data_IF_286469456199
#
_entry.id   IF_286469456199
#
_cell.length_a   1.000
_cell.length_b   1.000
_cell.length_c   1.000
_cell.angle_alpha   90.00
_cell.angle_beta   90.00
_cell.angle_gamma   90.00
#
_symmetry.space_group_name_H-M   'P 1'
#
loop_
_entity.id
_entity.type
_entity.pdbx_description
1 polymer ?
#
# COMPACT_ATOMS: atom_id res chain seq x y z
N UNK A 1 12.20 10.00 20.83
CA UNK A 1 13.03 10.01 19.71
C UNK A 1 13.54 11.87 19.64
N UNK A 2 14.66 11.76 19.69
CA UNK A 2 14.92 13.56 19.53
C UNK A 2 14.87 13.83 17.79
N UNK A 3 13.83 15.23 18.03
CA UNK A 3 13.63 15.78 16.52
C UNK A 3 14.84 15.91 15.76
N UNK A 4 15.25 16.01 14.60
CA UNK A 4 16.21 16.39 13.74
C UNK A 4 17.39 15.60 13.70
N UNK A 5 17.15 14.35 13.45
CA UNK A 5 18.51 13.55 13.04
C UNK A 5 18.17 13.76 11.60
N UNK A 6 19.52 14.15 11.08
CA UNK A 6 19.61 14.55 9.42
C UNK A 6 19.77 12.54 9.27
N UNK A 7 19.08 12.13 7.94
CA UNK A 7 19.13 10.80 7.51
C UNK A 7 19.81 10.41 6.79
N UNK A 8 20.73 9.55 7.48
CA UNK A 8 21.83 8.91 6.78
C UNK A 8 21.70 8.22 5.89
N UNK A 9 22.40 7.51 5.07
CA UNK A 9 22.85 6.37 4.23
C UNK A 9 22.67 5.36 5.25
N UNK A 10 21.88 4.70 4.70
CA UNK A 10 21.67 2.92 5.22
C UNK A 10 22.54 2.00 4.57
N UNK A 11 23.05 0.69 4.85
CA UNK A 11 22.82 -0.61 4.30
C UNK A 11 22.33 -1.48 4.51
N UNK A 12 21.57 -1.97 4.04
CA UNK A 12 20.13 -3.07 4.23
C UNK A 12 21.27 -4.47 3.24
N UNK A 13 21.72 -5.61 3.85
CA UNK A 13 22.04 -6.90 2.91
C UNK A 13 23.26 -6.13 1.63
N UNK A 14 22.93 -6.14 0.34
CA UNK A 14 24.04 -5.92 -0.53
C UNK A 14 23.68 -4.92 -0.56
N UNK A 15 22.81 -3.77 -0.61
CA UNK A 15 22.71 -2.72 -1.35
C UNK A 15 22.32 -1.63 -0.12
N UNK A 16 22.81 -0.11 -1.02
CA UNK A 16 22.74 0.89 0.11
C UNK A 16 21.64 1.86 -0.53
N UNK A 17 21.12 2.18 0.59
CA UNK A 17 19.60 3.54 0.39
C UNK A 17 20.06 4.68 0.86
N UNK A 18 19.28 5.52 0.33
CA UNK A 18 19.77 7.52 0.16
C UNK A 18 18.40 7.83 1.13
N UNK A 19 18.39 8.52 1.72
CA UNK A 19 17.23 9.53 2.21
C UNK A 19 16.06 9.68 1.31
N UNK A 20 14.85 9.66 1.15
CA UNK A 20 13.95 10.44 0.70
C UNK A 20 12.60 10.67 0.71
N UNK A 21 12.47 10.59 1.73
CA UNK A 21 11.11 10.75 2.31
C UNK A 21 11.42 10.85 3.74
N UNK A 22 10.88 11.99 4.60
CA UNK A 22 10.80 12.16 6.11
C UNK A 22 9.46 11.50 6.47
N UNK A 23 9.54 10.75 7.70
CA UNK A 23 8.36 10.76 8.37
C UNK A 23 7.03 11.75 8.45
N UNK A 24 8.07 13.17 9.07
CA UNK A 24 6.87 14.49 8.81
C UNK A 24 6.28 14.20 7.15
N UNK A 25 6.93 14.19 6.37
CA UNK A 25 6.76 14.50 4.85
C UNK A 25 5.04 13.17 4.97
N UNK A 26 5.67 12.11 4.93
CA UNK A 26 4.43 10.92 4.73
C UNK A 26 3.38 11.42 5.74
N UNK A 27 3.60 11.69 6.55
CA UNK A 27 2.48 12.13 7.78
C UNK A 27 1.49 13.05 7.45
N UNK A 28 2.05 14.12 6.95
CA UNK A 28 1.05 15.19 5.85
C UNK A 28 0.91 14.90 5.05
N UNK A 29 1.27 13.52 3.95
CA UNK A 29 0.26 13.03 2.79
C UNK A 29 -0.50 12.11 3.54
N UNK A 30 -0.50 11.34 4.34
CA UNK A 30 -1.71 10.45 4.87
C UNK A 30 -2.73 11.32 5.67
N UNK A 31 -2.35 12.35 6.41
CA UNK A 31 -3.25 13.17 6.80
C UNK A 31 -4.64 13.91 6.18
N UNK A 32 -3.69 14.32 4.52
CA UNK A 32 -4.72 15.03 3.09
C UNK A 32 -5.55 13.60 3.11
N UNK A 33 -4.46 12.74 2.65
CA UNK A 33 -5.32 11.36 1.70
C UNK A 33 -6.72 11.24 3.01
N UNK A 34 -6.71 10.97 4.47
CA UNK A 34 -7.69 10.45 5.23
C UNK A 34 -8.19 11.66 5.46
N UNK A 35 -8.57 12.85 5.18
CA UNK A 35 -9.61 13.80 4.96
C UNK A 35 -10.38 14.07 3.65
N UNK A 36 -9.55 13.67 2.48
CA UNK A 36 -10.20 13.45 1.30
C UNK A 36 -10.77 12.22 1.43
N UNK A 37 -10.28 11.28 1.81
CA UNK A 37 -11.30 9.98 1.46
C UNK A 37 -12.90 10.39 2.64
N UNK A 38 -12.40 10.93 3.85
CA UNK A 38 -13.17 11.37 5.23
C UNK A 38 -14.97 11.95 3.94
N UNK A 39 -14.25 12.97 3.01
CA UNK A 39 -15.33 13.93 2.39
C UNK A 39 -16.24 13.30 1.54
N UNK A 40 -15.66 11.76 1.40
CA UNK A 40 -16.36 10.99 0.04
C UNK A 40 -17.58 10.04 0.98
N UNK A 41 -17.03 9.34 2.35
CA UNK A 41 -17.62 8.66 3.17
C UNK A 41 -18.27 8.99 4.36
N UNK A 42 -18.37 10.82 4.95
CA UNK A 42 -19.01 11.07 6.00
C UNK A 42 -20.10 10.43 6.60
N UNK A 43 -20.72 10.22 5.25
CA UNK A 43 -22.41 9.55 5.91
C UNK A 43 -22.38 8.13 5.93
N UNK A 44 -21.41 7.34 5.62
CA UNK A 44 -20.94 6.26 5.46
C UNK A 44 -20.32 5.24 6.08
N UNK A 45 -20.44 4.08 6.64
CA UNK A 45 -19.48 3.18 7.69
C UNK A 45 -18.47 2.82 6.59
N UNK A 46 -17.42 3.01 5.51
CA UNK A 46 -16.72 1.98 5.09
C UNK A 46 -16.02 1.09 5.64
N UNK A 47 -15.35 0.01 5.15
CA UNK A 47 -14.37 -1.58 5.31
C UNK A 47 -12.97 -0.74 4.57
N UNK A 48 -12.08 -0.13 5.59
CA UNK A 48 -10.67 -0.25 4.96
C UNK A 48 -10.35 -1.75 5.13
N UNK A 49 -9.49 -2.15 3.98
CA UNK A 49 -8.87 -3.37 4.10
C UNK A 49 -7.31 -3.45 3.73
N UNK A 50 -6.73 -4.02 4.55
CA UNK A 50 -4.89 -3.49 4.32
C UNK A 50 -4.74 -4.58 3.39
N UNK A 51 -3.87 -4.61 2.66
CA UNK A 51 -2.84 -5.87 2.10
C UNK A 51 -1.90 -5.70 2.58
N UNK A 52 -1.57 -6.72 3.67
CA UNK A 52 -0.34 -7.15 4.25
C UNK A 52 1.18 -8.01 3.42
N UNK A 53 1.88 -7.50 3.71
CA UNK A 53 2.36 -6.41 5.04
C UNK A 53 3.14 -5.14 5.04
N UNK A 54 3.53 -4.71 3.98
CA UNK A 54 3.99 -3.59 3.92
C UNK A 54 2.99 -2.62 3.97
N UNK A 55 1.92 -2.55 3.70
CA UNK A 55 0.75 -1.36 4.29
C UNK A 55 0.37 -0.74 5.97
N UNK A 56 1.31 -1.77 7.09
CA UNK A 56 1.20 -1.57 8.20
C UNK A 56 1.05 -0.43 8.90
N UNK A 57 2.09 0.31 8.96
CA UNK A 57 2.48 1.37 8.73
C UNK A 57 1.48 2.78 8.32
N UNK A 58 1.19 2.46 7.03
CA UNK A 58 0.54 3.77 6.16
C UNK A 58 -1.25 3.41 6.79
N UNK A 59 -1.11 1.98 7.25
CA UNK A 59 -3.15 1.98 7.61
C UNK A 59 -3.25 2.15 8.96
N UNK A 60 -2.10 1.88 9.77
CA UNK A 60 -2.50 2.44 10.92
C UNK A 60 -2.84 3.90 11.26
N UNK A 61 -1.16 4.56 10.80
CA UNK A 61 -1.04 6.15 10.59
C UNK A 61 -2.62 6.55 9.90
N UNK A 62 -3.04 6.42 8.44
CA UNK A 62 -4.79 6.75 7.89
C UNK A 62 -5.25 6.96 8.67
N UNK A 63 -5.82 5.46 9.57
CA UNK A 63 -6.85 5.37 10.90
C UNK A 63 -6.79 6.48 12.05
N UNK A 64 -5.52 6.76 12.49
CA UNK A 64 -5.55 7.94 13.49
C UNK A 64 -5.72 9.32 12.78
N UNK A 65 -6.00 9.40 11.58
CA UNK A 65 -6.11 11.22 10.56
C UNK A 65 -7.55 10.49 9.92
N UNK A 66 -8.13 9.33 9.68
CA UNK A 66 -9.23 9.31 9.73
C UNK A 66 -10.34 9.57 10.73
N UNK A 67 -11.32 11.07 10.63
CA UNK A 67 -12.31 11.36 11.41
C UNK A 67 -13.84 10.60 11.44
N UNK A 68 -13.84 9.81 10.41
CA UNK A 68 -14.99 8.68 10.30
C UNK A 68 -15.52 7.45 10.85
N UNK A 69 -16.30 7.09 11.20
CA UNK A 69 -16.58 6.15 11.69
C UNK A 69 -16.31 4.53 10.12
N UNK A 70 -15.61 3.97 10.71
CA UNK A 70 -15.07 2.48 9.60
C UNK A 70 -15.07 1.45 10.54
N UNK A 71 -14.85 0.41 9.81
CA UNK A 71 -14.75 -0.53 9.91
C UNK A 71 -13.50 -1.52 9.32
N UNK A 72 -12.31 -2.16 10.03
CA UNK A 72 -11.19 -2.79 9.15
C UNK A 72 -11.57 -4.02 9.22
N UNK A 73 -10.51 -4.86 8.30
CA UNK A 73 -9.88 -6.09 8.06
C UNK A 73 -8.79 -6.01 7.50
N UNK A 74 -8.08 -7.30 7.13
CA UNK A 74 -6.70 -7.46 6.29
C UNK A 74 -6.56 -8.37 5.37
N UNK A 75 -5.68 -8.32 4.53
CA UNK A 75 -6.13 -9.86 3.42
C UNK A 75 -4.04 -9.69 3.13
N UNK A 76 -3.91 -10.95 3.25
CA UNK A 76 -2.53 -11.21 2.89
C UNK A 76 -2.36 -11.90 1.45
N UNK A 77 -1.88 -10.97 0.55
CA UNK A 77 -1.50 -11.64 -0.75
C UNK A 77 -0.10 -11.98 -1.08
N UNK A 78 0.11 -13.49 -0.87
CA UNK A 78 1.60 -14.06 -1.06
C UNK A 78 1.59 -14.40 -2.81
N UNK A 79 2.60 -13.90 -3.55
CA UNK A 79 3.22 -14.47 -4.75
C UNK A 79 3.83 -15.63 -4.34
N UNK A 80 3.31 -16.70 -5.41
CA UNK A 80 4.18 -17.90 -5.31
C UNK A 80 4.84 -17.73 -6.42
N UNK A 81 5.96 -17.86 -6.16
CA UNK A 81 7.34 -18.18 -7.42
C UNK A 81 7.70 -19.86 -7.73
N UNK A 82 6.96 -20.40 -8.39
CA UNK A 82 7.05 -22.29 -8.19
C UNK A 82 5.71 -22.27 -8.69
N UNK A 83 5.77 -22.41 -10.12
CA UNK A 83 4.71 -23.92 -11.06
C UNK A 83 4.66 -23.33 -12.39
N UNK A 84 4.84 -23.83 -12.79
CA UNK A 84 4.67 -24.20 -14.65
C UNK A 84 3.39 -23.80 -15.27
N UNK A 85 2.78 -22.64 -14.90
CA UNK A 85 1.93 -22.10 -15.76
C UNK A 85 2.11 -20.33 -16.09
N UNK A 86 1.90 -20.22 -17.46
CA UNK A 86 2.29 -18.83 -18.08
C UNK A 86 1.44 -17.81 -17.40
N UNK A 87 0.17 -17.38 -16.58
CA UNK A 87 -0.46 -16.69 -15.72
C UNK A 87 -0.31 -16.26 -14.39
N UNK A 88 1.36 -16.40 -13.85
CA UNK A 88 2.23 -15.85 -12.94
C UNK A 88 1.70 -15.82 -11.65
N UNK A 89 0.73 -15.58 -11.60
CA UNK A 89 0.07 -15.09 -9.80
C UNK A 89 -0.82 -16.31 -9.32
N UNK A 90 -0.50 -17.00 -8.53
CA UNK A 90 -1.43 -18.23 -7.77
C UNK A 90 -1.76 -17.86 -6.47
N UNK A 91 -2.60 -16.82 -6.19
CA UNK A 91 -3.18 -16.55 -4.65
C UNK A 91 -3.14 -17.61 -3.89
N UNK A 92 -2.98 -17.96 -2.92
CA UNK A 92 -3.08 -19.02 -1.82
C UNK A 92 -3.65 -18.39 -0.50
N UNK A 93 -4.80 -18.31 -0.17
CA UNK A 93 -5.63 -17.92 0.46
C UNK A 93 -5.61 -16.19 0.92
N UNK A 94 -6.46 -15.74 -0.02
CA UNK A 94 -7.11 -14.54 0.34
C UNK A 94 -8.22 -15.29 1.14
N UNK A 95 -8.34 -15.12 2.74
CA UNK A 95 -9.62 -15.47 3.71
C UNK A 95 -9.78 -13.61 4.02
N UNK A 96 -10.85 -13.64 3.56
CA UNK A 96 -11.46 -12.53 4.38
C UNK A 96 -12.52 -12.90 5.45
N UNK A 97 -12.63 -12.70 6.66
CA UNK A 97 -13.23 -13.26 7.34
C UNK A 97 -14.31 -12.44 7.71
N UNK A 98 -14.20 -11.21 7.28
CA UNK A 98 -15.54 -9.99 7.52
C UNK A 98 -16.57 -10.08 6.06
N UNK A 99 -17.86 -10.21 6.17
CA UNK A 99 -18.64 -10.29 5.60
C UNK A 99 -18.70 -8.65 4.90
N UNK A 100 -18.98 -8.26 3.72
CA UNK A 100 -18.84 -7.43 3.00
C UNK A 100 -19.77 -6.86 2.36
N UNK A 101 -20.28 -7.94 2.03
CA UNK A 101 -21.33 -8.17 0.74
C UNK A 101 -22.22 -6.40 0.97
N UNK A 102 -22.71 -5.96 -0.23
CA UNK A 102 -23.01 -4.61 0.09
C UNK A 102 -22.60 -3.45 0.95
N UNK A 103 -21.27 -3.49 1.30
CA UNK A 103 -20.55 -2.64 1.87
C UNK A 103 -19.84 -1.90 0.89
N UNK A 104 -19.34 -0.50 1.14
CA UNK A 104 -18.26 0.39 0.64
C UNK A 104 -17.11 -0.24 1.23
N UNK A 105 -15.66 -0.75 0.36
CA UNK A 105 -14.66 -1.31 0.50
C UNK A 105 -13.51 -0.22 -0.03
N UNK A 106 -12.68 0.12 0.61
CA UNK A 106 -11.44 0.62 0.32
C UNK A 106 -10.29 -0.05 0.71
N UNK A 107 -9.77 -0.43 -0.66
CA UNK A 107 -8.47 -1.01 -0.42
C UNK A 107 -7.71 -0.57 0.09
N UNK A 108 -6.39 -0.68 0.78
CA UNK A 108 -5.50 0.02 1.44
C UNK A 108 -4.11 -0.76 0.92
N UNK A 109 -3.68 -0.14 0.14
CA UNK A 109 -1.68 -0.69 -0.51
C UNK A 109 -1.21 0.33 -0.15
N UNK A 110 0.77 0.02 0.51
CA UNK A 110 1.61 0.52 0.58
C UNK A 110 2.13 1.76 -0.40
N UNK A 111 2.53 0.84 -1.78
CA UNK A 111 2.65 1.19 -2.97
C UNK A 111 2.05 0.27 -4.07
N UNK A 112 1.64 1.18 -5.24
CA UNK A 112 1.25 0.63 -6.45
C UNK A 112 2.44 0.72 -7.08
N UNK A 113 2.86 -0.12 -7.92
CA UNK A 113 3.35 -0.45 -8.99
C UNK A 113 3.07 -0.62 -10.43
N UNK A 114 2.85 -1.56 -11.04
CA UNK A 114 2.79 -2.47 -11.96
C UNK A 114 0.91 -2.26 -11.73
N UNK A 115 0.50 -2.71 -10.75
CA UNK A 115 -1.08 -3.04 -10.53
C UNK A 115 -1.92 -3.87 -10.37
N UNK A 116 -0.76 -5.23 -10.61
CA UNK A 116 -1.02 -6.86 -10.35
C UNK A 116 -2.04 -7.42 -9.73
N UNK A 117 -1.27 -6.83 -8.88
CA UNK A 117 -2.03 -7.48 -7.20
C UNK A 117 -3.31 -6.90 -6.90
N UNK A 118 -3.70 -5.88 -7.18
CA UNK A 118 -5.11 -5.28 -7.03
C UNK A 118 -6.26 -5.43 -8.63
N UNK A 119 -5.55 -5.87 -9.85
CA UNK A 119 -5.90 -6.32 -10.87
C UNK A 119 -6.71 -7.82 -10.55
N UNK A 120 -5.94 -8.28 -9.31
CA UNK A 120 -6.53 -9.60 -9.00
C UNK A 120 -7.23 -9.48 -7.45
N UNK A 121 -7.01 -8.26 -6.86
CA UNK A 121 -8.30 -8.46 -5.78
C UNK A 121 -9.51 -7.46 -6.54
N UNK A 122 -9.67 -7.23 -7.52
CA UNK A 122 -11.11 -6.80 -8.19
C UNK A 122 -11.68 -7.56 -8.51
N UNK A 123 -10.95 -8.80 -8.90
CA UNK A 123 -11.25 -9.94 -9.59
C UNK A 123 -12.13 -10.92 -8.46
N UNK A 124 -11.17 -11.15 -7.73
CA UNK A 124 -11.85 -11.24 -6.25
C UNK A 124 -12.69 -11.38 -5.45
N UNK A 125 -13.14 -9.59 -4.91
CA UNK A 125 -14.06 -9.27 -4.93
C UNK A 125 -15.31 -8.77 -5.32
N UNK A 126 -15.03 -8.87 -6.62
CA UNK A 126 -16.15 -8.92 -7.89
C UNK A 126 -17.07 -10.53 -7.91
N UNK A 127 -15.96 -11.22 -7.35
CA UNK A 127 -16.58 -13.01 -8.14
C UNK A 127 -17.21 -13.26 -6.07
N UNK A 128 -16.38 -13.08 -5.38
CA UNK A 128 -16.46 -13.47 -4.07
C UNK A 128 -17.75 -12.59 -3.08
N UNK A 129 -17.51 -11.54 -3.22
CA UNK A 129 -17.95 -10.44 -1.94
C UNK A 129 -18.81 -9.58 -2.60
N UNK A 130 -19.09 -8.84 -3.49
CA UNK A 130 -20.42 -7.86 -4.04
C UNK A 130 -20.31 -6.80 -3.12
N UNK A 131 -19.39 -5.82 -3.18
CA UNK A 131 -19.59 -5.21 -2.43
C UNK A 131 -20.14 -4.11 -3.25
N UNK A 132 -20.73 -3.17 -2.31
CA UNK A 132 -21.60 -1.89 -2.97
C UNK A 132 -20.40 -1.13 -4.01
N UNK A 133 -19.56 -1.09 -3.34
CA UNK A 133 -18.31 -0.09 -4.11
C UNK A 133 -17.12 -0.78 -3.47
N UNK A 134 -16.05 -1.00 -4.90
CA UNK A 134 -14.39 -0.79 -4.19
C UNK A 134 -13.96 -0.02 -4.63
N UNK A 135 -13.33 0.77 -3.71
CA UNK A 135 -11.71 1.67 -4.10
C UNK A 135 -10.23 1.65 -3.31
N UNK A 136 -9.46 2.06 -4.28
CA UNK A 136 -8.08 1.90 -3.62
C UNK A 136 -7.87 3.35 -3.40
N UNK A 137 -7.53 3.09 -1.86
CA UNK A 137 -6.27 4.09 -1.32
C UNK A 137 -4.92 3.14 -1.43
N UNK A 138 -3.41 4.47 -1.66
CA UNK A 138 -2.46 4.09 -1.91
C UNK A 138 -1.31 4.92 -1.45
N UNK A 139 -0.52 4.22 -0.52
CA UNK A 139 0.48 5.64 -0.04
C UNK A 139 1.62 6.64 -1.60
N UNK A 140 1.83 5.03 -1.80
CA UNK A 140 2.86 5.49 -3.01
C UNK A 140 2.19 4.72 -4.42
N UNK A 141 2.14 5.80 -5.75
CA UNK A 141 1.64 5.33 -6.93
C UNK A 141 3.44 5.48 -7.87
N UNK A 142 3.40 4.60 -8.73
CA UNK A 142 4.54 4.47 -9.38
C UNK A 142 3.82 4.94 -11.09
N UNK A 143 3.46 6.46 -11.81
CA UNK A 143 2.68 5.99 -12.78
C UNK A 143 3.57 6.25 -13.84
N UNK A 144 4.52 6.02 -13.94
CA UNK A 144 5.73 5.15 -15.19
C UNK A 144 5.45 4.00 -15.72
N UNK A 145 4.96 3.22 -14.38
CA UNK A 145 4.63 1.27 -14.94
C UNK A 145 3.76 1.39 -14.64
N UNK A 146 2.61 1.89 -13.92
CA UNK A 146 0.93 1.59 -13.72
C UNK A 146 0.58 1.54 -14.91
N UNK A 147 0.03 0.41 -15.96
CA UNK A 147 -0.67 0.29 -17.11
C UNK A 147 -1.77 -0.43 -17.18
N UNK A 148 -2.31 0.08 -16.07
CA UNK A 148 -3.80 -0.99 -16.16
C UNK A 148 -5.37 0.14 -16.58
N UNK A 149 -6.38 -0.84 -16.89
CA UNK A 149 -7.30 0.00 -17.47
C UNK A 149 -8.18 0.84 -16.37
N UNK A 150 -7.79 0.77 -15.13
CA UNK A 150 -8.79 1.33 -14.12
C UNK A 150 -7.64 2.22 -13.19
N UNK A 151 -8.55 3.27 -12.21
CA UNK A 151 -8.04 4.43 -11.55
C UNK A 151 -7.40 3.78 -10.29
N UNK A 152 -6.26 4.33 -9.46
CA UNK A 152 -6.38 4.68 -8.38
C UNK A 152 -7.37 5.72 -7.44
N UNK A 153 -8.17 5.08 -6.57
CA UNK A 153 -8.68 6.59 -6.20
C UNK A 153 -8.25 8.16 -5.28
N UNK A 154 -7.66 7.28 -4.66
CA UNK A 154 -6.76 7.82 -3.80
C UNK A 154 -5.37 7.55 -3.32
N UNK A 155 -4.60 8.54 -3.96
CA UNK A 155 -3.27 8.55 -3.91
C UNK A 155 -2.35 9.58 -2.93
N UNK A 156 -1.88 8.94 -2.04
CA UNK A 156 -0.93 10.09 -1.37
C UNK A 156 0.20 10.67 -1.63
N UNK A 157 0.95 9.86 -2.60
CA UNK A 157 1.84 10.49 -3.37
C UNK A 157 2.56 9.99 -4.79
N UNK A 158 2.52 10.41 -5.92
CA UNK A 158 3.39 9.72 -6.86
C UNK A 158 4.87 9.93 -6.75
N UNK A 159 5.29 9.21 -7.36
CA UNK A 159 7.18 8.57 -7.14
C UNK A 159 7.78 7.93 -8.32
N UNK A 160 8.76 8.14 -8.99
CA UNK A 160 9.53 7.71 -9.71
C UNK A 160 9.76 6.45 -10.00
N UNK A 161 9.67 5.63 -10.79
CA UNK A 161 10.25 4.02 -10.89
C UNK A 161 11.54 3.99 -10.48
N UNK A 162 11.77 4.04 -8.80
CA UNK A 162 12.75 3.65 -8.32
C UNK A 162 12.32 2.75 -7.04
N UNK A 163 13.60 1.76 -6.76
CA UNK A 163 13.22 0.83 -5.77
C UNK A 163 12.96 1.59 -4.12
N UNK A 164 12.19 1.52 -3.49
CA UNK A 164 11.86 2.14 -2.44
C UNK A 164 11.63 1.29 -1.02
N UNK A 165 12.26 1.99 0.44
CA UNK A 165 12.61 0.79 1.31
C UNK A 165 12.20 1.57 2.70
N UNK A 166 11.42 1.19 3.63
CA UNK A 166 10.81 2.03 4.45
C UNK A 166 9.40 1.58 5.04
N UNK A 167 9.41 2.01 6.17
CA UNK A 167 7.56 2.70 6.27
C UNK A 167 6.56 1.96 5.70
N UNK A 168 6.89 0.46 6.65
CA UNK A 168 6.77 -0.73 6.28
C UNK A 168 6.54 -1.55 4.84
N UNK A 169 7.31 -0.94 3.81
CA UNK A 169 8.60 -1.30 2.34
C UNK A 169 9.94 -1.66 2.83
N UNK A 170 9.98 -3.32 2.38
CA UNK A 170 11.14 -3.82 2.60
C UNK A 170 11.85 -4.34 1.92
N UNK A 171 13.49 -4.93 1.66
CA UNK A 171 13.99 -5.27 0.79
C UNK A 171 14.62 -6.45 1.82
N UNK A 172 14.15 -7.80 1.01
CA UNK A 172 14.06 -8.98 1.10
C UNK A 172 14.13 -9.18 2.71
N UNK A 173 12.53 -9.12 3.57
CA UNK A 173 12.28 -9.18 4.94
C UNK A 173 13.15 -8.02 5.49
N UNK A 174 13.82 -6.79 5.49
CA UNK A 174 14.30 -6.12 6.02
C UNK A 174 14.03 -4.62 6.04
N UNK A 175 13.73 -3.75 6.81
CA UNK A 175 13.64 -2.39 6.50
C UNK A 175 12.15 -2.38 7.01
N UNK A 176 11.28 -2.76 7.25
CA UNK A 176 9.87 -2.05 7.35
C UNK A 176 9.77 -1.30 8.41
N UNK A 177 10.58 -1.22 9.69
CA UNK A 177 10.96 -0.72 10.71
C UNK A 177 11.18 0.80 10.55
N UNK A 178 11.82 1.26 9.55
CA UNK A 178 12.37 2.30 9.33
C UNK A 178 11.07 3.80 9.23
N UNK A 179 11.43 4.58 9.84
CA UNK A 179 10.13 5.48 10.06
C UNK A 179 10.12 6.41 9.31
N UNK A 180 10.98 6.70 8.32
CA UNK A 180 11.24 7.37 6.89
C UNK A 180 11.10 6.33 5.76
N UNK A 181 11.33 7.16 4.49
CA UNK A 181 11.57 6.13 3.44
C UNK A 181 12.59 6.80 2.64
N UNK A 182 13.71 5.46 2.29
CA UNK A 182 14.67 5.49 1.40
C UNK A 182 14.63 4.55 -0.31
N UNK A 183 15.35 5.47 -0.72
CA UNK A 183 15.77 5.30 -2.21
C UNK A 183 16.81 4.42 -2.42
N UNK A 184 16.71 3.35 -3.44
CA UNK A 184 18.20 2.15 -3.84
C UNK A 184 19.28 3.57 -4.46
N UNK A 185 20.29 3.71 -4.08
CA UNK A 185 21.05 4.28 -4.60
C UNK A 185 21.39 4.24 -5.70
N UNK A 186 22.18 3.22 -6.42
CA UNK A 186 22.90 3.04 -7.88
C UNK A 186 21.35 2.35 -8.55
N UNK A 187 20.09 2.57 -8.63
CA UNK A 187 19.25 2.46 -9.11
C UNK A 187 17.99 1.57 -9.11
N UNK A 188 17.88 0.58 -9.93
CA UNK A 188 17.13 -0.94 -10.11
C UNK A 188 17.54 -1.84 -9.46
N UNK A 189 16.49 -2.72 -8.78
CA UNK A 189 17.30 -4.06 -8.40
C UNK A 189 16.69 -4.60 -9.52
N UNK A 190 17.33 -5.78 -10.16
CA UNK A 190 17.04 -6.45 -11.64
C UNK A 190 16.30 -7.33 -10.60
N UNK A 191 15.66 -7.57 -10.86
CA UNK A 191 14.68 -8.94 -10.22
C UNK A 191 14.62 -10.14 -11.41
#
# INVERSE_FOLDING_TARGET
LPFGKIMEKIKIHDKTFVPYLKNEEIQNYIKTLAQKVYEDYKNETPVFIGVLNGVIMFFSDFLKHYPGQCEVAFLQVSSYHGGLTSTGIVYNKMELTKDVEGRHIILMEDIVDTGNTLESLFEYFKNTHRPKSLRVASLLLKPEVFKKDFTIDYVAKEIPNKFVLGYGLDYDELGRNLPDLYQLEDGRINH
#
